data_IF_739243205810
#
_entry.id   IF_739243205810
#
_cell.length_a   1.000
_cell.length_b   1.000
_cell.length_c   1.000
_cell.angle_alpha   90.00
_cell.angle_beta   90.00
_cell.angle_gamma   90.00
#
_symmetry.space_group_name_H-M   'P 1'
#
loop_
_entity.id
_entity.type
_entity.pdbx_description
1 polymer ?
#
# COMPACT_ATOMS: atom_id res chain seq x y z
N UNK A 1 6.15 47.64 14.12
CA UNK A 1 5.76 47.11 13.30
C UNK A 1 6.47 45.52 12.57
N UNK A 2 6.53 44.75 13.66
CA UNK A 2 5.41 43.62 13.34
C UNK A 2 4.74 43.05 11.94
N UNK A 3 5.03 42.17 11.73
CA UNK A 3 5.49 40.53 12.85
C UNK A 3 6.62 39.87 11.36
N UNK A 4 7.17 39.23 12.18
CA UNK A 4 8.43 38.20 11.41
C UNK A 4 8.39 37.06 12.52
N UNK A 5 7.06 35.85 12.98
CA UNK A 5 7.15 35.08 14.29
C UNK A 5 6.54 34.16 13.25
N UNK A 6 7.16 32.80 13.20
CA UNK A 6 6.59 31.92 13.59
C UNK A 6 6.61 30.67 12.19
N UNK A 7 7.94 30.12 12.04
CA UNK A 7 8.07 28.27 11.23
C UNK A 7 9.20 27.90 11.97
N UNK A 8 9.23 27.82 13.36
CA UNK A 8 10.50 26.67 13.32
C UNK A 8 10.23 26.02 14.94
N UNK A 9 8.91 25.31 14.74
CA UNK A 9 8.65 24.51 15.69
C UNK A 9 8.52 22.79 15.16
N UNK A 10 8.80 22.89 14.24
CA UNK A 10 8.48 21.26 13.53
C UNK A 10 9.69 20.36 13.77
N UNK A 11 10.57 20.31 14.32
CA UNK A 11 12.06 19.87 14.10
C UNK A 11 12.99 19.47 15.49
N UNK A 12 12.27 19.76 17.54
CA UNK A 12 12.27 19.32 18.09
C UNK A 12 12.17 17.86 18.35
N UNK A 13 11.29 17.17 17.80
CA UNK A 13 11.26 15.51 18.02
C UNK A 13 12.03 14.97 17.54
N UNK A 14 13.12 14.89 16.36
CA UNK A 14 14.57 14.77 16.24
C UNK A 14 15.94 14.84 17.13
N UNK A 15 15.91 16.38 17.74
CA UNK A 15 16.66 16.38 18.66
C UNK A 15 16.65 15.73 20.22
N UNK A 16 15.05 15.39 20.48
CA UNK A 16 14.78 14.49 21.39
C UNK A 16 15.59 12.74 21.25
N UNK A 17 15.69 12.77 20.00
CA UNK A 17 15.96 11.20 19.42
C UNK A 17 17.32 11.07 20.07
N UNK A 18 18.26 12.06 19.84
CA UNK A 18 19.86 11.46 20.09
C UNK A 18 19.93 12.31 21.55
N UNK A 19 19.44 12.28 22.37
CA UNK A 19 19.14 12.88 23.87
C UNK A 19 18.75 11.17 24.19
N UNK A 20 18.06 10.74 24.12
CA UNK A 20 17.80 9.53 24.45
C UNK A 20 18.19 8.32 24.62
N UNK A 21 19.44 8.26 23.10
CA UNK A 21 20.27 7.31 22.80
C UNK A 21 21.73 6.90 23.22
N UNK A 22 21.62 8.10 24.37
CA UNK A 22 23.12 8.21 25.17
C UNK A 22 23.00 7.57 26.87
N UNK A 23 22.13 7.50 27.06
CA UNK A 23 21.67 7.20 28.46
C UNK A 23 21.05 5.59 28.61
N UNK A 24 21.90 4.70 28.52
CA UNK A 24 21.52 3.22 28.65
C UNK A 24 22.82 3.05 29.06
N UNK A 25 23.37 2.57 29.96
CA UNK A 25 24.48 1.85 29.81
C UNK A 25 24.61 2.08 31.56
N UNK A 26 24.08 0.53 32.08
CA UNK A 26 24.38 0.15 33.44
C UNK A 26 23.31 -1.02 33.95
N UNK A 27 23.88 -2.11 34.18
CA UNK A 27 23.73 -3.89 34.20
C UNK A 27 22.39 -4.28 35.10
N UNK A 28 22.14 -5.53 35.09
CA UNK A 28 20.89 -6.07 35.37
C UNK A 28 20.83 -6.49 37.09
N UNK A 29 19.65 -6.84 37.71
CA UNK A 29 19.13 -7.43 38.95
C UNK A 29 18.32 -8.55 38.48
N UNK A 30 18.58 -9.50 38.59
CA UNK A 30 17.42 -10.76 38.76
C UNK A 30 16.62 -10.65 39.47
N UNK A 31 15.35 -11.80 38.96
CA UNK A 31 14.67 -12.87 39.47
C UNK A 31 13.96 -13.33 38.66
N UNK A 32 13.97 -14.90 38.83
CA UNK A 32 13.76 -15.97 38.80
C UNK A 32 12.39 -16.39 37.73
N UNK A 33 12.64 -17.63 36.72
CA UNK A 33 11.76 -18.36 36.00
C UNK A 33 10.63 -18.87 37.15
N UNK A 34 9.37 -18.97 36.90
CA UNK A 34 8.35 -20.55 37.10
C UNK A 34 8.01 -21.00 35.90
N UNK A 35 8.22 -22.30 36.05
CA UNK A 35 7.56 -23.52 34.86
C UNK A 35 6.50 -23.60 35.34
N UNK A 36 5.51 -23.92 34.58
CA UNK A 36 4.21 -25.27 35.09
C UNK A 36 3.64 -25.32 33.55
N UNK A 37 3.95 -26.88 33.34
CA UNK A 37 3.82 -27.27 32.94
C UNK A 37 2.69 -28.71 33.11
N UNK A 38 1.37 -29.12 33.37
CA UNK A 38 0.62 -30.66 32.93
C UNK A 38 -0.37 -30.48 33.13
N UNK A 39 -1.04 -30.87 31.96
CA UNK A 39 -2.28 -31.94 31.90
C UNK A 39 -3.81 -30.91 31.77
N UNK A 40 -5.11 -31.61 31.14
CA UNK A 40 -5.10 -32.21 29.79
C UNK A 40 -5.99 -32.14 28.77
N UNK A 41 -5.61 -32.88 27.40
CA UNK A 41 -7.16 -32.81 26.51
C UNK A 41 -8.10 -33.74 27.20
N UNK A 42 -9.19 -33.10 27.00
CA UNK A 42 -10.80 -34.05 26.56
C UNK A 42 -11.57 -33.37 25.60
N UNK A 43 -11.60 -35.11 24.84
CA UNK A 43 -12.48 -34.24 23.90
C UNK A 43 -13.71 -35.51 24.23
N UNK A 44 -14.82 -34.42 23.86
CA UNK A 44 -16.16 -35.11 23.81
C UNK A 44 -16.46 -35.81 22.96
N UNK A 45 -16.61 -37.15 22.59
CA UNK A 45 -17.66 -37.76 22.03
C UNK A 45 -18.55 -38.20 23.04
N UNK A 46 -19.87 -38.42 22.37
CA UNK A 46 -20.84 -39.15 22.74
C UNK A 46 -21.42 -40.01 21.88
N UNK A 47 -21.47 -41.16 21.71
CA UNK A 47 -22.41 -42.45 21.17
C UNK A 47 -22.94 -42.69 22.55
N UNK A 48 -24.06 -43.58 22.47
CA UNK A 48 -25.00 -44.26 21.19
C UNK A 48 -26.40 -44.01 21.94
N UNK A 49 -27.73 -44.92 21.21
CA UNK A 49 -27.47 -46.53 20.95
C UNK A 49 -28.35 -46.80 20.20
N UNK A 50 -27.71 -48.68 19.81
CA UNK A 50 -28.00 -49.21 18.64
C UNK A 50 -29.71 -48.72 17.61
N UNK A 51 -29.52 -49.45 16.85
CA UNK A 51 -30.72 -51.28 15.99
C UNK A 51 -30.06 -51.31 15.20
N UNK A 52 -29.45 -52.74 15.28
CA UNK A 52 -29.71 -53.87 14.34
C UNK A 52 -28.57 -54.12 13.38
N UNK A 53 -28.17 -55.41 13.34
CA UNK A 53 -27.52 -55.96 12.41
C UNK A 53 -28.29 -56.19 10.80
N UNK A 54 -27.52 -56.55 10.07
CA UNK A 54 -27.12 -57.48 9.37
C UNK A 54 -26.22 -57.37 8.17
N UNK A 55 -25.06 -58.56 8.28
CA UNK A 55 -24.18 -58.70 7.18
C UNK A 55 -24.43 -59.71 6.18
N UNK A 56 -24.14 -59.32 5.27
CA UNK A 56 -24.09 -60.23 3.75
C UNK A 56 -23.10 -60.05 3.23
N UNK A 57 -22.37 -60.66 2.65
CA UNK A 57 -21.12 -60.72 1.79
C UNK A 57 -21.43 -61.34 0.72
N UNK A 58 -21.23 -60.93 -1.09
CA UNK A 58 -20.86 -62.02 -1.98
C UNK A 58 -20.65 -61.21 -3.43
N UNK A 59 -19.87 -61.09 -3.80
CA UNK A 59 -19.63 -61.58 -5.32
C UNK A 59 -20.09 -60.96 -6.49
N UNK A 60 -19.41 -60.32 -7.26
CA UNK A 60 -18.74 -60.16 -8.64
C UNK A 60 -20.26 -60.34 -9.55
N UNK A 61 -20.10 -59.25 -10.62
CA UNK A 61 -20.67 -59.18 -12.38
C UNK A 61 -20.29 -58.46 -13.08
N UNK A 62 -18.95 -58.33 -13.64
CA UNK A 62 -18.96 -57.82 -14.80
C UNK A 62 -20.50 -57.32 -15.23
N UNK A 63 -20.71 -56.07 -16.21
CA UNK A 63 -21.50 -56.22 -17.21
C UNK A 63 -20.71 -54.62 -18.14
N UNK A 64 -20.07 -54.76 -19.43
CA UNK A 64 -20.24 -54.01 -20.11
C UNK A 64 -21.35 -53.36 -20.56
N UNK A 65 -21.55 -51.38 -20.83
CA UNK A 65 -21.80 -51.24 -21.80
C UNK A 65 -21.07 -49.89 -22.19
N UNK A 66 -20.80 -50.38 -23.59
CA UNK A 66 -20.04 -49.14 -24.75
C UNK A 66 -20.69 -48.05 -24.77
N UNK A 67 -20.11 -46.82 -24.23
CA UNK A 67 -21.14 -45.21 -24.74
C UNK A 67 -19.83 -44.66 -25.52
N UNK A 68 -20.36 -44.08 -26.87
CA UNK A 68 -19.13 -43.55 -27.64
C UNK A 68 -18.40 -41.92 -27.53
N UNK A 69 -17.55 -42.38 -27.76
CA UNK A 69 -16.30 -40.84 -27.32
C UNK A 69 -16.81 -40.29 -28.18
N UNK A 70 -17.08 -39.00 -27.82
CA UNK A 70 -17.33 -37.29 -28.69
C UNK A 70 -16.34 -37.10 -28.34
N UNK A 71 -15.84 -36.26 -29.75
CA UNK A 71 -14.24 -35.71 -29.92
C UNK A 71 -14.05 -34.52 -28.75
N UNK A 72 -12.89 -34.73 -27.99
CA UNK A 72 -12.85 -33.26 -27.49
C UNK A 72 -12.14 -32.33 -27.98
N UNK A 73 -12.47 -30.95 -28.08
CA UNK A 73 -12.22 -29.59 -28.80
C UNK A 73 -10.60 -29.52 -28.09
N UNK A 74 -9.26 -29.78 -28.85
CA UNK A 74 -8.19 -29.44 -28.67
C UNK A 74 -8.04 -27.94 -28.49
N UNK A 75 -7.33 -27.30 -27.09
CA UNK A 75 -7.35 -25.93 -26.78
C UNK A 75 -6.02 -25.73 -26.77
N UNK A 76 -5.37 -24.81 -27.52
CA UNK A 76 -3.95 -25.07 -28.46
C UNK A 76 -3.06 -24.61 -26.71
N UNK A 77 -1.94 -25.72 -27.16
CA UNK A 77 -0.74 -25.96 -26.20
C UNK A 77 0.26 -24.89 -25.76
N UNK A 78 -0.11 -23.93 -25.13
CA UNK A 78 0.28 -22.42 -24.15
C UNK A 78 0.09 -22.69 -23.13
N UNK A 79 -1.02 -23.54 -22.42
CA UNK A 79 -0.91 -23.58 -20.84
C UNK A 79 -0.48 -24.30 -20.03
N UNK A 80 0.70 -25.24 -20.38
CA UNK A 80 1.15 -26.72 -19.26
C UNK A 80 2.50 -26.42 -19.18
N UNK A 81 3.07 -25.09 -18.81
CA UNK A 81 4.36 -24.63 -18.11
C UNK A 81 3.83 -24.33 -16.80
N UNK A 82 3.25 -24.15 -16.10
CA UNK A 82 3.51 -23.95 -14.51
C UNK A 82 2.51 -25.25 -13.61
N UNK A 83 3.59 -26.11 -13.64
CA UNK A 83 3.61 -26.67 -12.68
C UNK A 83 4.66 -27.03 -11.67
N UNK A 84 4.59 -27.02 -10.65
CA UNK A 84 5.34 -26.47 -9.23
C UNK A 84 5.73 -25.43 -9.07
N UNK A 85 4.79 -24.51 -8.59
CA UNK A 85 4.80 -23.48 -7.91
C UNK A 85 3.94 -23.35 -6.79
N UNK A 86 3.95 -23.80 -5.62
CA UNK A 86 3.40 -23.87 -4.38
C UNK A 86 1.93 -22.82 -4.71
N UNK A 87 1.14 -23.18 -4.30
CA UNK A 87 -0.55 -22.02 -4.81
C UNK A 87 -0.25 -21.77 -3.40
N UNK A 88 0.21 -20.47 -3.61
CA UNK A 88 0.10 -19.58 -2.16
C UNK A 88 -1.26 -19.50 -1.63
N UNK A 89 -2.22 -19.95 -1.33
CA UNK A 89 -3.44 -19.93 -0.86
C UNK A 89 -3.75 -18.71 -0.49
N UNK A 90 -3.04 -17.68 0.10
CA UNK A 90 -3.23 -16.06 -0.13
C UNK A 90 -3.62 -15.01 -0.86
N UNK A 91 -3.29 -16.23 -2.72
CA UNK A 91 -3.58 -15.49 -3.88
C UNK A 91 -4.80 -15.78 -4.21
N UNK A 92 -5.80 -16.81 -3.67
CA UNK A 92 -7.01 -16.58 -4.12
C UNK A 92 -7.35 -16.83 -5.49
N UNK A 93 -6.69 -17.34 -5.88
CA UNK A 93 -6.31 -17.80 -7.24
C UNK A 93 -7.95 -17.64 -8.44
N UNK A 94 -8.30 -18.57 -7.80
CA UNK A 94 -10.51 -18.54 -8.18
C UNK A 94 -10.47 -17.25 -8.23
N UNK A 95 -10.58 -16.34 -7.37
CA UNK A 95 -11.56 -15.32 -6.90
C UNK A 95 -10.41 -13.81 -7.73
N UNK A 96 -8.69 -14.39 -8.33
CA UNK A 96 -7.86 -13.51 -8.37
C UNK A 96 -8.21 -11.99 -9.66
N UNK A 97 -8.85 -12.87 -10.29
CA UNK A 97 -9.85 -12.16 -11.53
C UNK A 97 -11.11 -11.27 -11.34
N UNK A 98 -11.91 -11.72 -10.89
CA UNK A 98 -13.21 -10.91 -9.81
C UNK A 98 -12.61 -9.71 -8.85
N UNK A 99 -11.75 -10.05 -8.19
CA UNK A 99 -10.99 -9.08 -7.32
C UNK A 99 -10.60 -7.72 -8.18
N UNK A 100 -9.57 -8.46 -9.28
CA UNK A 100 -8.94 -7.45 -9.66
C UNK A 100 -10.34 -6.18 -10.69
N UNK A 101 -11.31 -6.92 -11.24
CA UNK A 101 -12.69 -6.22 -12.02
C UNK A 101 -13.29 -5.32 -10.63
N UNK A 102 -13.44 -6.03 -9.83
CA UNK A 102 -14.02 -5.09 -8.38
C UNK A 102 -12.96 -3.94 -8.38
N UNK A 103 -11.76 -4.14 -8.12
CA UNK A 103 -10.96 -2.88 -7.52
C UNK A 103 -10.92 -2.13 -8.77
N UNK A 104 -10.92 -2.54 -9.63
CA UNK A 104 -10.76 -1.38 -11.18
C UNK A 104 -11.86 -0.81 -11.05
N UNK A 105 -13.72 -1.42 -10.83
CA UNK A 105 -14.66 -0.72 -10.90
C UNK A 105 -14.44 0.21 -10.26
N UNK A 106 -14.10 0.00 -8.91
CA UNK A 106 -14.24 0.74 -6.98
C UNK A 106 -13.29 2.01 -7.60
N UNK A 107 -11.54 1.72 -7.99
CA UNK A 107 -10.99 2.73 -8.22
C UNK A 107 -11.84 4.38 -9.30
N UNK A 108 -12.79 4.02 -9.73
CA UNK A 108 -13.35 4.51 -11.38
C UNK A 108 -14.12 5.39 -10.44
N UNK A 109 -15.36 5.21 -9.38
CA UNK A 109 -15.95 5.53 -8.35
C UNK A 109 -15.56 7.12 -8.05
N UNK A 110 -17.02 8.42 -8.04
CA UNK A 110 -16.86 9.02 -7.55
C UNK A 110 -16.28 9.52 -5.80
N UNK A 111 -17.41 8.56 -4.99
CA UNK A 111 -17.16 8.16 -3.81
C UNK A 111 -16.08 7.64 -3.54
N UNK A 112 -14.43 7.15 -3.74
CA UNK A 112 -13.91 6.09 -3.78
C UNK A 112 -12.31 7.31 -4.30
N UNK A 113 -12.89 8.43 -4.27
CA UNK A 113 -12.24 9.63 -5.15
C UNK A 113 -11.89 10.69 -4.50
N UNK A 114 -10.66 11.26 -4.40
CA UNK A 114 -10.86 13.15 -3.89
C UNK A 114 -10.90 13.76 -5.24
N UNK A 115 -11.63 14.72 -4.82
CA UNK A 115 -11.67 16.24 -6.65
C UNK A 115 -10.36 16.43 -6.89
N UNK A 116 -9.84 15.87 -7.78
CA UNK A 116 -8.67 16.82 -7.98
C UNK A 116 -7.93 18.41 -8.05
N UNK A 117 -9.28 19.05 -7.73
CA UNK A 117 -8.87 20.23 -7.71
C UNK A 117 -9.16 20.63 -6.35
N UNK A 118 -9.50 20.38 -5.28
CA UNK A 118 -10.14 20.18 -4.00
C UNK A 118 -9.13 21.44 -3.36
N UNK A 119 -8.26 21.69 -3.70
CA UNK A 119 -7.30 22.59 -3.13
C UNK A 119 -7.48 24.61 -3.56
N UNK A 120 -7.37 24.08 -4.79
CA UNK A 120 -8.28 25.59 -5.54
C UNK A 120 -10.14 25.71 -5.43
N UNK A 121 -10.96 24.73 -5.19
CA UNK A 121 -11.82 24.96 -5.24
C UNK A 121 -12.85 24.20 -3.95
N UNK A 122 -12.01 24.55 -3.08
CA UNK A 122 -12.26 23.75 -1.70
C UNK A 122 -11.75 24.72 -0.77
N UNK A 123 -10.73 24.51 -0.22
CA UNK A 123 -9.68 25.17 0.52
C UNK A 123 -9.68 26.10 0.52
N UNK A 124 -9.88 27.69 1.38
CA UNK A 124 -9.29 28.86 0.97
C UNK A 124 -8.08 29.13 1.71
N UNK A 125 -7.43 28.05 2.46
CA UNK A 125 -6.25 28.20 3.72
C UNK A 125 -5.36 27.43 3.72
N UNK A 126 -5.69 26.49 2.48
CA UNK A 126 -4.60 25.40 2.49
C UNK A 126 -3.88 25.80 0.81
N UNK A 127 -2.64 25.09 0.66
CA UNK A 127 -1.89 25.22 -0.25
C UNK A 127 -1.33 23.45 -0.68
N UNK A 128 -0.83 23.51 -2.25
CA UNK A 128 -0.44 21.99 -2.24
C UNK A 128 0.70 21.51 -1.27
N UNK A 129 1.85 22.74 -0.87
CA UNK A 129 2.52 22.76 0.08
C UNK A 129 2.54 21.80 1.05
N UNK A 130 1.50 22.66 1.93
CA UNK A 130 1.27 22.33 2.88
C UNK A 130 0.53 20.76 3.31
N UNK A 131 -0.18 20.56 2.39
CA UNK A 131 -0.67 18.96 1.95
C UNK A 131 1.07 18.22 1.96
N UNK A 132 1.82 18.70 1.52
CA UNK A 132 3.21 17.99 1.54
C UNK A 132 3.58 17.82 2.78
N UNK A 133 3.78 18.43 3.31
CA UNK A 133 4.36 18.59 4.93
C UNK A 133 3.62 17.59 5.46
N UNK A 134 2.52 17.92 5.46
CA UNK A 134 1.88 16.71 6.34
C UNK A 134 1.59 15.88 6.03
N UNK A 135 1.62 15.13 5.01
CA UNK A 135 2.52 13.92 4.27
C UNK A 135 3.43 13.12 4.55
N UNK A 136 4.67 14.07 4.50
CA UNK A 136 5.55 13.76 4.33
C UNK A 136 6.26 13.39 6.25
N UNK A 137 5.85 14.21 6.90
CA UNK A 137 5.39 13.85 8.35
C UNK A 137 4.62 12.73 8.98
N UNK A 138 3.32 12.51 8.08
CA UNK A 138 2.93 11.31 8.35
C UNK A 138 3.54 9.65 8.29
N UNK A 139 4.38 10.25 6.93
CA UNK A 139 5.11 9.01 6.80
C UNK A 139 6.26 8.77 8.03
N UNK A 140 7.28 9.81 8.85
CA UNK A 140 7.64 9.31 10.21
C UNK A 140 7.13 9.40 11.27
N UNK A 141 5.54 9.08 11.08
CA UNK A 141 4.33 8.97 12.57
C UNK A 141 4.33 7.52 11.77
N UNK A 142 4.20 7.00 10.80
CA UNK A 142 4.07 5.56 10.84
C UNK A 142 5.24 4.74 10.71
N UNK A 143 6.49 4.94 10.54
CA UNK A 143 7.49 4.69 11.00
C UNK A 143 7.77 4.17 12.29
N UNK A 144 7.56 5.55 12.92
CA UNK A 144 7.16 5.53 14.60
C UNK A 144 6.98 4.44 15.11
N UNK A 145 5.39 4.18 14.69
CA UNK A 145 4.48 3.61 15.05
C UNK A 145 4.63 1.71 13.91
N UNK A 146 5.48 2.34 13.80
CA UNK A 146 5.37 0.68 12.85
C UNK A 146 4.20 0.32 11.91
N UNK A 147 4.20 1.25 11.50
CA UNK A 147 2.26 0.88 10.83
C UNK A 147 3.09 0.60 9.82
N UNK A 148 1.75 -0.38 8.93
CA UNK A 148 2.03 -1.16 7.59
C UNK A 148 1.82 -0.26 6.86
N UNK A 149 1.90 -0.26 5.76
CA UNK A 149 2.15 0.72 4.21
C UNK A 149 0.56 1.00 4.03
N UNK A 150 0.06 0.08 3.99
CA UNK A 150 -1.51 -0.01 3.58
C UNK A 150 -2.36 1.09 4.97
N UNK A 151 -1.81 1.10 5.43
CA UNK A 151 -2.46 2.30 6.75
C UNK A 151 -2.37 3.41 6.21
N UNK A 152 -0.82 3.96 5.84
CA UNK A 152 -0.79 5.01 5.25
C UNK A 152 -1.06 5.89 4.04
N UNK A 153 -1.44 4.43 3.20
CA UNK A 153 -1.80 4.64 1.58
C UNK A 153 -3.57 5.08 2.27
N UNK A 154 -3.76 4.42 3.04
CA UNK A 154 -5.30 4.83 3.38
C UNK A 154 -5.83 6.04 4.13
N UNK A 155 -4.79 6.38 5.18
CA UNK A 155 -4.48 7.73 5.74
C UNK A 155 -4.62 8.93 4.74
N UNK A 156 -3.88 8.58 4.19
CA UNK A 156 -3.41 9.93 2.70
C UNK A 156 -4.90 10.16 1.85
N UNK A 157 -5.86 8.84 1.40
CA UNK A 157 -7.03 8.50 0.68
C UNK A 157 -7.99 9.52 1.55
N UNK A 158 -8.26 9.27 3.12
CA UNK A 158 -8.85 10.23 4.08
C UNK A 158 -8.59 11.54 4.04
N UNK A 159 -7.53 11.65 4.19
CA UNK A 159 -7.27 13.00 4.38
C UNK A 159 -7.71 13.74 2.39
N UNK A 160 -7.07 12.98 2.04
CA UNK A 160 -7.56 14.24 0.29
C UNK A 160 -9.09 13.76 0.10
N UNK A 161 -9.76 12.95 0.50
CA UNK A 161 -11.26 12.72 0.48
C UNK A 161 -12.12 13.86 1.24
N UNK A 162 -11.55 14.10 2.61
CA UNK A 162 -11.96 14.68 3.56
C UNK A 162 -11.48 16.17 3.17
N UNK A 163 -10.47 16.67 2.89
CA UNK A 163 -10.66 17.99 2.19
C UNK A 163 -11.04 18.52 0.61
N UNK A 164 -11.69 16.93 0.41
CA UNK A 164 -12.57 17.12 -0.62
C UNK A 164 -13.78 17.87 -0.79
N UNK A 165 -14.51 18.08 0.45
CA UNK A 165 -15.92 18.02 0.78
C UNK A 165 -15.82 18.98 2.05
N UNK A 166 -14.32 19.10 2.92
CA UNK A 166 -14.72 19.95 4.06
C UNK A 166 -13.92 20.99 3.92
N UNK A 167 -13.81 22.12 3.93
CA UNK A 167 -12.90 23.76 4.33
C UNK A 167 -12.49 23.49 5.62
N UNK A 168 -11.27 23.37 5.27
CA UNK A 168 -10.87 23.50 6.86
C UNK A 168 -9.82 24.73 7.12
N UNK A 169 -8.90 25.26 8.27
CA UNK A 169 -7.71 25.96 8.61
C UNK A 169 -7.15 24.94 8.82
N UNK A 170 -5.55 26.09 8.24
CA UNK A 170 -4.81 25.44 8.50
C UNK A 170 -4.21 25.08 9.51
N UNK A 171 -4.08 25.33 10.78
CA UNK A 171 -4.10 25.36 12.21
C UNK A 171 -4.48 23.85 12.35
N UNK A 172 -5.69 23.05 11.89
CA UNK A 172 -6.50 21.63 12.19
C UNK A 172 -6.12 20.78 11.01
N UNK A 173 -4.84 21.13 10.09
CA UNK A 173 -4.74 20.35 8.88
C UNK A 173 -3.91 19.12 9.74
N UNK A 174 -3.16 19.23 10.21
CA UNK A 174 -1.84 18.32 11.28
C UNK A 174 -3.45 17.44 12.64
N UNK A 175 -4.33 18.24 12.90
CA UNK A 175 -5.32 17.22 13.07
C UNK A 175 -6.15 16.37 12.32
N UNK A 176 -6.39 16.50 11.31
CA UNK A 176 -7.31 15.75 9.71
C UNK A 176 -6.35 14.79 9.72
N UNK A 177 -4.90 15.17 9.63
CA UNK A 177 -3.82 13.77 9.79
C UNK A 177 -4.26 12.69 10.82
N UNK A 178 -3.85 13.14 11.75
CA UNK A 178 -3.70 12.34 12.93
C UNK A 178 -5.09 12.03 13.12
N UNK A 179 -6.06 12.16 12.91
CA UNK A 179 -7.67 11.82 13.14
C UNK A 179 -7.77 10.65 11.72
N UNK A 180 -7.17 10.67 10.81
CA UNK A 180 -7.09 10.01 9.40
C UNK A 180 -6.25 8.76 9.76
N UNK A 181 -5.32 8.76 10.38
CA UNK A 181 -4.31 7.69 10.36
C UNK A 181 -4.61 6.83 11.86
N UNK A 182 -5.34 7.84 12.71
CA UNK A 182 -6.39 6.71 13.90
C UNK A 182 -7.32 6.07 13.28
N UNK A 183 -8.01 6.42 12.05
CA UNK A 183 -9.10 5.67 11.58
C UNK A 183 -8.81 4.50 10.70
N UNK A 184 -7.32 4.73 10.11
CA UNK A 184 -7.22 3.90 8.78
C UNK A 184 -6.12 2.70 10.33
N UNK A 185 -5.37 3.11 11.01
CA UNK A 185 -5.05 2.12 12.08
C UNK A 185 -5.67 1.32 12.25
N UNK A 186 -7.05 1.69 12.70
CA UNK A 186 -8.16 1.04 13.42
C UNK A 186 -8.98 0.08 12.36
N UNK A 187 -9.17 0.62 11.09
CA UNK A 187 -9.01 -0.53 10.04
C UNK A 187 -8.26 -1.62 9.40
N UNK A 188 -6.88 -1.63 9.88
CA UNK A 188 -5.82 -1.89 8.56
C UNK A 188 -4.70 -2.94 10.08
N UNK A 189 -4.94 -2.34 10.91
CA UNK A 189 -4.01 -2.73 11.90
C UNK A 189 -4.17 -4.23 13.21
N UNK A 190 -3.66 -4.76 13.21
CA UNK A 190 -4.29 -6.05 14.18
C UNK A 190 -3.77 -5.19 16.01
N UNK A 191 -3.22 -4.27 15.95
CA UNK A 191 -2.77 -3.32 17.14
C UNK A 191 -2.89 -2.37 17.00
N UNK A 192 -4.20 -1.27 16.55
CA UNK A 192 -4.04 0.13 16.72
C UNK A 192 -2.95 0.95 17.24
N UNK A 193 -2.77 1.56 17.26
CA UNK A 193 -1.67 2.84 18.77
C UNK A 193 -3.59 3.62 19.44
N UNK A 194 -3.28 3.55 19.96
CA UNK A 194 -4.57 4.32 21.10
C UNK A 194 -4.64 5.85 21.10
N UNK A 195 -5.67 6.61 20.72
CA UNK A 195 -6.38 7.75 20.63
C UNK A 195 -5.09 8.74 21.80
N UNK A 196 -4.46 8.46 22.55
CA UNK A 196 -3.29 9.21 23.24
C UNK A 196 -1.97 9.01 22.80
N UNK A 197 -1.69 7.92 22.23
CA UNK A 197 -0.60 8.50 21.43
C UNK A 197 -0.47 9.38 20.30
N UNK A 198 -1.64 9.43 19.25
CA UNK A 198 -1.99 10.28 18.39
C UNK A 198 -1.84 11.63 18.72
N UNK A 199 -2.06 12.18 20.49
CA UNK A 199 -1.87 13.08 21.18
C UNK A 199 -0.84 13.42 21.56
N UNK A 200 -0.40 12.17 22.10
CA UNK A 200 1.22 12.43 21.95
C UNK A 200 2.36 12.82 20.71
N UNK A 201 1.98 12.49 19.76
CA UNK A 201 2.70 12.89 18.62
C UNK A 201 2.47 13.92 17.89
N UNK A 202 1.72 14.76 18.49
CA UNK A 202 1.46 15.99 17.89
C UNK A 202 2.02 16.81 18.92
N UNK A 203 2.78 16.58 20.10
CA UNK A 203 3.72 17.32 21.12
C UNK A 203 2.34 17.54 22.15
N UNK A 204 1.11 17.14 22.30
CA UNK A 204 -0.04 17.23 22.73
C UNK A 204 -1.00 18.32 22.43
N UNK A 205 -0.45 19.26 21.02
CA UNK A 205 -1.34 20.20 20.52
C UNK A 205 -2.19 20.05 20.53
N UNK A 206 -2.89 19.21 20.43
CA UNK A 206 -4.46 18.42 20.58
C UNK A 206 -4.93 17.40 21.51
N UNK A 207 -5.68 17.69 22.25
CA UNK A 207 -6.65 17.22 22.81
C UNK A 207 -7.70 15.89 22.57
N UNK A 208 -7.37 14.76 23.60
CA UNK A 208 -8.05 13.45 23.45
C UNK A 208 -9.63 13.81 22.51
N UNK A 209 -10.47 14.62 23.21
CA UNK A 209 -11.49 14.81 22.17
C UNK A 209 -11.65 15.76 21.06
N UNK A 210 -10.50 16.20 21.08
CA UNK A 210 -10.51 17.10 19.29
C UNK A 210 -10.43 15.81 18.34
N UNK A 211 -9.27 14.44 19.10
CA UNK A 211 -8.35 14.18 17.67
C UNK A 211 -10.35 13.43 17.75
N UNK A 212 -11.13 12.62 18.76
CA UNK A 212 -12.48 12.02 18.73
C UNK A 212 -13.03 12.64 17.58
N UNK A 213 -13.25 14.16 17.92
CA UNK A 213 -14.57 14.72 17.37
C UNK A 213 -14.07 14.58 16.02
N UNK A 214 -12.77 15.17 15.24
CA UNK A 214 -11.90 15.16 14.12
C UNK A 214 -12.33 14.13 13.42
N UNK A 215 -12.30 12.73 13.98
CA UNK A 215 -12.38 11.02 13.46
C UNK A 215 -13.80 10.99 12.93
N UNK A 216 -14.85 11.68 14.22
CA UNK A 216 -16.32 11.39 13.49
C UNK A 216 -17.00 12.62 12.22
N UNK A 217 -15.87 13.31 12.41
CA UNK A 217 -16.02 14.46 11.22
C UNK A 217 -15.61 13.76 9.85
N UNK A 218 -14.88 13.17 9.80
CA UNK A 218 -13.79 12.79 8.90
C UNK A 218 -14.92 11.27 8.31
N UNK A 219 -15.33 10.44 9.69
CA UNK A 219 -16.23 9.00 9.52
C UNK A 219 -17.69 9.35 8.41
N UNK A 220 -18.43 10.78 8.89
CA UNK A 220 -18.97 11.10 8.16
C UNK A 220 -18.82 11.81 7.23
N UNK A 221 -18.33 12.44 6.76
CA UNK A 221 -17.72 12.96 5.38
C UNK A 221 -17.40 12.21 4.83
N UNK A 222 -16.70 10.94 5.18
CA UNK A 222 -16.82 9.37 4.11
C UNK A 222 -17.49 8.86 4.24
N UNK A 223 -18.80 9.01 4.97
CA UNK A 223 -20.08 7.86 4.75
C UNK A 223 -19.74 6.47 5.09
N UNK A 224 -18.42 6.41 5.97
CA UNK A 224 -18.03 5.17 6.43
C UNK A 224 -17.62 4.33 5.13
N UNK A 225 -16.96 4.83 4.04
CA UNK A 225 -16.76 4.19 2.59
C UNK A 225 -14.93 4.41 2.80
N UNK A 226 -14.56 3.29 3.96
CA UNK A 226 -13.09 3.25 4.12
C UNK A 226 -12.31 2.41 2.97
N UNK A 227 -13.00 1.56 2.49
CA UNK A 227 -12.44 0.48 1.81
C UNK A 227 -11.93 0.66 0.51
N UNK A 228 -11.54 2.30 -0.01
CA UNK A 228 -11.30 2.39 -1.31
C UNK A 228 -9.95 1.82 -1.80
N UNK A 229 -9.76 1.89 -3.12
CA UNK A 229 -8.45 1.12 -3.15
C UNK A 229 -7.50 2.11 -3.77
N UNK A 230 -6.12 1.71 -3.07
CA UNK A 230 -5.14 2.48 -3.30
C UNK A 230 -3.84 2.31 -3.78
N UNK A 231 -2.99 3.02 -4.46
CA UNK A 231 -1.87 2.60 -5.03
C UNK A 231 -0.95 1.33 -4.61
N UNK A 232 -0.80 0.58 -3.59
CA UNK A 232 -0.59 -0.17 -2.57
C UNK A 232 -1.56 -1.34 -3.26
N UNK A 233 -2.71 -1.05 -3.22
CA UNK A 233 -3.55 -2.45 -3.43
C UNK A 233 -3.04 -2.96 -4.81
N UNK A 234 -2.80 -1.86 -5.89
CA UNK A 234 -2.40 -2.43 -6.85
C UNK A 234 -0.83 -3.11 -7.01
N UNK A 235 0.02 -2.62 -6.79
CA UNK A 235 1.60 -2.69 -6.56
C UNK A 235 1.81 -3.99 -5.90
N UNK A 236 1.32 -4.42 -5.24
CA UNK A 236 1.48 -6.03 -4.69
C UNK A 236 1.31 -6.80 -5.75
N UNK A 237 0.23 -6.44 -6.84
CA UNK A 237 -0.29 -7.54 -8.19
C UNK A 237 0.80 -7.33 -8.65
N UNK A 238 0.91 -6.02 -9.52
CA UNK A 238 1.68 -5.55 -10.50
C UNK A 238 3.33 -5.96 -10.37
N UNK A 239 3.91 -6.00 -9.03
CA UNK A 239 5.30 -6.23 -8.58
C UNK A 239 5.31 -7.98 -8.58
N UNK A 240 4.10 -8.12 -8.48
CA UNK A 240 5.06 -9.96 -9.01
C UNK A 240 4.56 -10.39 -10.15
N UNK A 241 4.25 -9.70 -11.30
CA UNK A 241 4.34 -9.82 -12.81
C UNK A 241 5.87 -9.02 -12.97
N UNK A 242 6.07 -7.96 -12.64
CA UNK A 242 7.08 -7.55 -13.11
C UNK A 242 8.21 -7.99 -12.42
N UNK A 243 8.39 -9.17 -11.40
CA UNK A 243 9.44 -9.37 -10.89
C UNK A 243 10.01 -10.49 -11.20
N UNK A 244 8.98 -11.23 -12.67
CA UNK A 244 9.39 -12.73 -13.38
C UNK A 244 10.85 -12.75 -14.35
N UNK A 245 11.01 -11.22 -14.54
CA UNK A 245 11.95 -10.72 -15.04
C UNK A 245 13.32 -11.29 -14.84
N UNK A 246 13.29 -10.61 -13.21
CA UNK A 246 14.27 -10.29 -12.03
C UNK A 246 14.39 -11.13 -11.37
N UNK A 247 14.89 -12.21 -11.36
CA UNK A 247 15.15 -13.32 -10.56
C UNK A 247 16.61 -12.68 -9.17
N UNK A 248 16.97 -11.95 -9.61
CA UNK A 248 18.19 -12.32 -8.43
C UNK A 248 17.83 -10.20 -7.85
N UNK A 249 16.57 -9.75 -7.99
CA UNK A 249 16.40 -8.48 -7.44
C UNK A 249 15.21 -8.29 -7.26
N UNK A 250 14.20 -9.56 -6.94
CA UNK A 250 13.37 -9.30 -6.91
C UNK A 250 12.28 -8.09 -5.04
N UNK A 251 13.56 -8.35 -4.27
CA UNK A 251 13.14 -6.80 -3.46
C UNK A 251 13.83 -5.59 -3.67
N UNK A 252 14.66 -5.57 -4.29
CA UNK A 252 15.05 -4.25 -4.88
C UNK A 252 13.87 -4.00 -5.53
N UNK A 253 13.00 -4.65 -6.81
CA UNK A 253 11.90 -3.86 -7.39
C UNK A 253 11.08 -3.75 -6.64
N UNK A 254 10.65 -4.57 -5.54
CA UNK A 254 9.55 -4.19 -4.38
C UNK A 254 9.52 -2.98 -3.58
N UNK A 255 11.38 -3.00 -3.30
CA UNK A 255 10.95 -1.81 -2.64
C UNK A 255 11.18 -0.44 -3.35
N UNK A 256 11.64 -0.81 -4.34
CA UNK A 256 11.82 0.66 -5.72
C UNK A 256 10.45 1.18 -6.04
N UNK A 257 9.73 0.03 -6.24
CA UNK A 257 8.12 0.21 -6.33
C UNK A 257 7.47 0.86 -5.17
N UNK A 258 7.62 0.66 -4.23
CA UNK A 258 6.89 1.43 -2.99
C UNK A 258 7.35 2.27 -2.93
N UNK A 259 8.77 2.96 -2.81
CA UNK A 259 9.29 3.98 -2.89
C UNK A 259 8.74 4.87 -3.71
N UNK A 260 9.00 4.53 -5.32
CA UNK A 260 8.31 5.57 -6.08
C UNK A 260 6.88 6.21 -5.89
N UNK A 261 6.02 4.50 -5.73
CA UNK A 261 4.78 4.86 -5.27
C UNK A 261 4.56 5.48 -3.87
N UNK A 262 5.24 5.78 -2.76
CA UNK A 262 5.31 6.34 -1.89
C UNK A 262 5.61 8.40 -2.13
N UNK A 263 6.58 8.16 -2.94
CA UNK A 263 7.09 9.83 -3.86
C UNK A 263 5.73 10.47 -3.96
N UNK A 264 5.39 9.48 -5.57
CA UNK A 264 3.99 10.24 -5.83
C UNK A 264 2.70 10.88 -5.00
N UNK A 265 2.72 9.97 -3.65
CA UNK A 265 1.33 10.75 -2.57
C UNK A 265 2.16 12.21 -2.23
N UNK A 266 3.55 12.22 -2.47
CA UNK A 266 3.71 13.63 -1.82
C UNK A 266 3.29 15.21 -2.88
N UNK A 267 3.45 14.53 -4.26
CA UNK A 267 3.12 15.77 -5.08
C UNK A 267 1.15 15.88 -5.28
N UNK A 268 0.70 16.73 -5.19
CA UNK A 268 -0.54 16.65 -5.00
C UNK A 268 -1.31 17.05 -6.70
N UNK A 269 -0.31 17.01 -7.46
CA UNK A 269 -0.84 17.03 -9.14
C UNK A 269 -1.38 15.10 -9.51
N UNK A 270 -0.35 14.44 -8.75
CA UNK A 270 -0.81 12.90 -8.41
C UNK A 270 -2.34 12.78 -8.04
N UNK A 271 -3.00 13.25 -7.34
CA UNK A 271 -4.51 12.83 -6.86
C UNK A 271 -5.44 12.60 -7.71
N UNK A 272 -5.31 13.66 -9.08
CA UNK A 272 -5.85 13.45 -10.32
C UNK A 272 -6.20 12.24 -11.13
N UNK A 273 -4.93 11.36 -10.73
CA UNK A 273 -3.99 9.92 -11.39
C UNK A 273 -5.40 9.06 -10.83
N UNK A 274 -5.63 7.76 -11.51
CA UNK A 274 -6.29 6.64 -10.72
C UNK A 274 -4.93 5.87 -9.85
N UNK A 275 -4.90 5.20 -9.11
CA UNK A 275 -4.45 4.06 -7.93
C UNK A 275 -3.63 3.02 -9.01
N UNK A 276 -4.43 2.22 -9.84
CA UNK A 276 -3.64 1.53 -10.80
C UNK A 276 -2.79 2.32 -11.87
N UNK A 277 -3.03 3.36 -11.95
CA UNK A 277 -2.11 3.84 -13.43
C UNK A 277 -0.49 4.34 -12.58
N UNK A 278 -1.07 5.32 -11.08
CA UNK A 278 0.47 5.30 -10.43
C UNK A 278 0.96 4.33 -10.04
N UNK A 279 0.59 3.04 -9.59
CA UNK A 279 1.32 2.01 -9.41
C UNK A 279 1.99 0.85 -10.68
N UNK A 280 1.46 1.31 -11.91
CA UNK A 280 1.85 0.70 -13.33
C UNK A 280 2.81 1.60 -13.57
N UNK A 281 3.06 2.93 -13.57
CA UNK A 281 3.71 3.50 -13.80
C UNK A 281 5.49 3.67 -12.39
N UNK A 282 4.99 3.76 -11.36
CA UNK A 282 6.00 3.30 -10.26
C UNK A 282 6.37 1.81 -10.66
N UNK A 283 6.18 0.80 -11.27
CA UNK A 283 6.56 -0.17 -12.13
C UNK A 283 7.08 -0.47 -12.74
N UNK A 284 6.67 0.41 -14.42
CA UNK A 284 7.58 0.74 -15.42
C UNK A 284 8.56 1.49 -14.72
N UNK A 285 9.03 2.60 -13.74
CA UNK A 285 10.16 3.07 -13.60
C UNK A 285 11.09 2.38 -12.75
N UNK A 286 10.31 1.80 -11.66
CA UNK A 286 11.29 0.58 -11.09
C UNK A 286 12.27 -0.20 -12.12
N UNK A 287 11.31 -0.73 -12.97
CA UNK A 287 12.40 -1.63 -14.35
C UNK A 287 13.10 -0.59 -14.91
N UNK A 288 12.51 0.18 -15.15
CA UNK A 288 13.94 1.24 -15.71
C UNK A 288 15.64 1.58 -15.26
N UNK A 289 14.85 2.34 -13.92
CA UNK A 289 15.74 2.20 -13.00
C UNK A 289 16.82 0.83 -12.28
N UNK A 290 16.16 -0.31 -13.00
CA UNK A 290 16.83 -1.61 -12.50
C UNK A 290 18.04 -1.95 -13.76
N UNK A 291 16.96 -1.79 -15.05
CA UNK A 291 17.80 -2.48 -16.49
C UNK A 291 17.03 -1.36 -17.65
N UNK A 292 18.30 -0.11 -17.54
CA UNK A 292 17.83 0.87 -18.30
C UNK A 292 18.14 0.91 -19.55
N UNK A 293 18.58 -0.35 -20.03
CA UNK A 293 19.09 -1.00 -21.70
C UNK A 293 17.44 -1.76 -21.98
N UNK A 294 16.91 -2.39 -21.39
CA UNK A 294 15.58 -2.96 -21.40
C UNK A 294 14.49 -2.21 -21.26
N UNK A 295 13.74 -2.41 -22.19
CA UNK A 295 12.16 -1.92 -22.27
C UNK A 295 12.02 -1.87 -21.09
N UNK A 296 11.17 -1.31 -20.73
CA UNK A 296 10.15 -1.51 -18.95
C UNK A 296 9.16 -2.39 -19.10
N UNK A 297 8.43 -1.86 -20.15
CA UNK A 297 7.34 -2.38 -20.08
C UNK A 297 6.90 -3.68 -21.40
N UNK A 298 6.69 -4.75 -20.74
CA UNK A 298 6.50 -6.17 -21.61
C UNK A 298 5.27 -6.20 -22.08
N UNK A 299 4.46 -6.94 -22.83
CA UNK A 299 3.26 -7.40 -23.12
C UNK A 299 2.63 -8.09 -22.38
N UNK A 300 3.56 -9.18 -21.30
CA UNK A 300 2.77 -9.83 -19.57
C UNK A 300 2.07 -8.26 -18.84
N UNK A 301 2.86 -7.29 -18.11
CA UNK A 301 2.69 -5.80 -18.16
C UNK A 301 1.25 -6.12 -18.30
N UNK A 302 1.23 -5.24 -19.91
CA UNK A 302 0.24 -4.61 -20.55
C UNK A 302 -0.94 -5.37 -20.37
N UNK A 303 -0.46 -6.93 -20.76
CA UNK A 303 -2.19 -7.78 -20.74
C UNK A 303 -3.17 -7.70 -19.00
N UNK A 304 -1.83 -7.61 -18.30
CA UNK A 304 -1.94 -7.91 -16.49
C UNK A 304 -2.79 -6.42 -16.15
N UNK A 305 -2.18 -5.72 -16.59
CA UNK A 305 -2.38 -3.74 -15.98
C UNK A 305 -3.67 -3.59 -16.72
N UNK A 306 -3.65 -3.58 -18.49
CA UNK A 306 -4.43 -3.10 -19.43
C UNK A 306 -4.04 -1.90 -19.26
N UNK A 307 -2.91 -1.53 -19.35
CA UNK A 307 -1.85 -0.09 -19.86
C UNK A 307 -1.12 -0.44 -20.66
N UNK A 308 -0.95 0.31 -21.72
CA UNK A 308 0.27 0.65 -22.86
C UNK A 308 1.23 1.57 -22.46
N UNK A 309 2.27 1.68 -22.79
CA UNK A 309 3.65 1.92 -22.51
C UNK A 309 3.15 3.60 -22.40
N UNK A 310 2.51 3.74 -23.15
CA UNK A 310 1.81 5.34 -23.51
C UNK A 310 0.99 5.90 -22.29
N UNK A 311 0.30 5.43 -22.22
CA UNK A 311 -1.00 5.87 -20.71
C UNK A 311 -0.08 6.04 -19.70
N UNK A 312 1.26 5.43 -19.83
CA UNK A 312 1.73 5.94 -18.32
C UNK A 312 2.85 6.69 -18.41
N UNK A 313 3.15 7.70 -19.60
CA UNK A 313 4.24 8.22 -19.46
C UNK A 313 3.81 9.60 -18.78
N UNK A 314 2.87 10.48 -18.59
CA UNK A 314 2.83 11.38 -18.14
C UNK A 314 2.93 11.11 -16.56
N UNK A 315 2.23 10.19 -15.89
CA UNK A 315 2.58 9.77 -14.56
C UNK A 315 4.55 9.22 -14.47
N UNK A 316 4.87 8.60 -15.05
CA UNK A 316 6.29 7.85 -15.20
C UNK A 316 7.26 9.27 -15.22
N UNK A 317 6.57 10.60 -16.07
CA UNK A 317 7.52 11.66 -15.56
C UNK A 317 7.61 12.27 -14.90
N UNK A 318 5.77 12.15 -14.01
CA UNK A 318 5.83 13.21 -12.87
C UNK A 318 6.56 12.43 -11.46
N UNK A 319 6.85 10.99 -11.64
CA UNK A 319 7.35 10.20 -10.07
C UNK A 319 9.03 10.16 -10.39
N UNK A 320 9.37 10.17 -11.39
CA UNK A 320 10.92 10.32 -12.31
C UNK A 320 11.56 12.01 -11.57
N UNK A 321 10.79 12.69 -12.22
CA UNK A 321 11.03 14.17 -11.88
C UNK A 321 10.98 13.98 -9.86
N UNK A 322 10.13 13.45 -9.34
CA UNK A 322 10.39 13.09 -8.05
C UNK A 322 11.54 12.46 -7.72
N UNK A 323 11.51 11.39 -8.22
CA UNK A 323 12.55 10.53 -7.38
C UNK A 323 14.34 11.56 -7.77
N UNK A 324 14.23 12.73 -8.91
CA UNK A 324 15.25 13.29 -9.17
C UNK A 324 15.43 14.61 -8.55
N UNK A 325 14.37 14.68 -7.44
CA UNK A 325 14.39 15.78 -6.49
C UNK A 325 13.77 17.21 -7.46
N UNK A 326 13.88 17.23 -8.56
CA UNK A 326 13.23 18.43 -9.51
C UNK A 326 11.68 19.12 -8.71
N UNK A 327 11.05 18.31 -8.19
CA UNK A 327 9.72 18.75 -7.27
C UNK A 327 10.22 18.08 -5.62
N UNK A 328 9.49 18.75 -5.02
CA UNK A 328 9.69 18.24 -3.57
C UNK A 328 10.89 18.30 -2.76
N UNK A 329 11.65 19.09 -3.17
CA UNK A 329 13.55 18.70 -2.65
C UNK A 329 13.68 19.04 -1.07
N UNK A 330 12.62 19.43 -0.62
CA UNK A 330 12.69 20.09 0.93
C UNK A 330 12.20 19.04 1.84
N UNK A 331 11.11 17.87 1.08
CA UNK A 331 11.21 16.45 1.98
C UNK A 331 11.44 15.68 1.77
N UNK A 332 12.05 15.07 2.98
CA UNK A 332 12.87 14.11 2.67
C UNK A 332 12.84 12.30 3.78
N UNK A 333 11.34 12.84 4.17
CA UNK A 333 11.25 11.90 5.04
C UNK A 333 11.40 10.50 4.54
N UNK A 334 10.57 10.17 3.40
CA UNK A 334 10.05 9.06 2.38
C UNK A 334 11.68 9.05 1.93
N UNK A 335 12.54 9.38 1.54
CA UNK A 335 13.69 9.51 0.93
C UNK A 335 15.14 8.88 1.95
N UNK A 336 14.45 9.24 3.00
CA UNK A 336 15.31 8.79 4.35
C UNK A 336 15.00 7.36 4.98
N UNK A 337 13.73 7.06 4.99
CA UNK A 337 12.64 5.98 5.04
C UNK A 337 13.60 5.20 4.14
N UNK A 338 13.52 5.25 2.46
CA UNK A 338 13.81 3.83 1.61
C UNK A 338 15.62 4.11 1.45
N UNK A 339 16.56 4.75 2.30
CA UNK A 339 17.69 5.20 1.88
C UNK A 339 18.22 3.59 3.76
N UNK A 340 17.18 3.51 4.17
CA UNK A 340 17.79 2.52 5.15
C UNK A 340 18.14 0.89 4.47
N UNK A 341 19.01 0.56 5.09
CA UNK A 341 19.36 -1.09 4.99
C UNK A 341 17.99 -2.18 4.98
N UNK A 342 17.21 -1.91 5.53
CA UNK A 342 15.70 -2.69 5.43
C UNK A 342 15.22 -2.61 4.45
N UNK A 343 15.10 -1.55 3.40
CA UNK A 343 14.71 -1.30 2.16
C UNK A 343 15.62 -1.22 1.05
N UNK A 344 16.82 -2.18 1.40
CA UNK A 344 17.55 -2.44 0.11
C UNK A 344 18.92 -0.60 -0.58
N UNK A 345 18.10 0.20 0.60
CA UNK A 345 18.47 1.27 0.03
C UNK A 345 18.16 2.57 -1.52
N UNK A 346 17.65 1.29 -1.91
CA UNK A 346 16.73 2.09 -3.10
C UNK A 346 16.80 3.19 -3.48
N UNK A 347 16.46 4.11 -2.62
CA UNK A 347 16.50 5.66 -2.62
C UNK A 347 17.53 6.33 -2.97
N UNK A 348 19.01 5.49 -3.46
CA UNK A 348 20.39 5.61 -3.51
C UNK A 348 20.56 5.17 -4.75
N UNK A 349 19.70 4.66 -5.51
CA UNK A 349 19.99 3.54 -6.92
C UNK A 349 20.47 4.99 -7.69
N UNK A 350 21.14 4.66 -9.20
CA UNK A 350 21.35 5.64 -10.19
C UNK A 350 20.21 5.48 -10.85
N UNK A 351 19.94 6.61 -11.53
CA UNK A 351 18.86 7.01 -12.59
C UNK A 351 19.57 7.71 -13.95
N UNK A 352 19.15 7.39 -14.75
CA UNK A 352 19.51 8.28 -15.93
C UNK A 352 19.09 9.21 -15.91
N UNK A 353 19.20 10.70 -16.08
CA UNK A 353 18.62 12.21 -15.73
C UNK A 353 17.14 11.91 -16.79
N UNK A 354 17.09 11.14 -17.85
CA UNK A 354 16.52 11.34 -18.92
C UNK A 354 15.77 10.28 -19.21
N UNK A 355 14.53 9.89 -19.52
CA UNK A 355 13.56 8.59 -19.84
C UNK A 355 13.63 8.75 -21.22
N UNK A 356 13.98 7.86 -21.88
CA UNK A 356 13.71 7.45 -23.48
C UNK A 356 12.21 7.63 -23.66
N UNK A 357 11.98 8.47 -24.77
CA UNK A 357 10.76 8.64 -25.47
C UNK A 357 10.51 8.11 -26.42
N UNK A 358 10.89 6.72 -27.17
CA UNK A 358 11.34 5.72 -27.46
C UNK A 358 10.04 4.53 -26.88
N UNK A 359 10.25 4.78 -25.32
CA UNK A 359 9.77 3.50 -24.37
C UNK A 359 8.29 3.75 -24.47
N UNK A 360 7.47 4.98 -25.09
CA UNK A 360 6.23 5.08 -24.69
C UNK A 360 5.78 5.47 -26.44
N UNK A 361 6.74 4.68 -27.12
CA UNK A 361 5.92 4.66 -28.39
C UNK A 361 5.14 3.29 -28.79
N UNK A 362 3.79 3.15 -29.21
CA UNK A 362 3.31 2.56 -29.35
C UNK A 362 4.01 1.62 -30.86
N UNK A 363 4.73 0.06 -30.84
CA UNK A 363 5.71 -0.41 -31.73
C UNK A 363 4.63 -1.23 -32.70
N UNK A 364 3.99 0.08 -33.88
CA UNK A 364 3.43 -0.74 -34.66
C UNK A 364 4.04 -1.26 -35.48
N UNK A 365 3.99 -2.46 -35.11
CA UNK A 365 4.22 -3.77 -36.17
C UNK A 365 3.39 -3.55 -37.20
N UNK A 366 4.32 -2.72 -38.74
CA UNK A 366 3.55 -3.07 -39.13
C UNK A 366 3.71 -4.44 -40.62
#
# INVERSE_FOLDING_TARGET
MAENQNCARMTRAAAKRKASSMALDENPVSKKRVVLGELPNMSNVVAVPNQERETLKAKTSVNTSKRQMKKALMIPEASVLIESRSVDPQMCEPFASDICAYLREMEGKPKHRPLPDYIEKVQSDLTPHMRAVLVDWLVEVAEEYKLVSDTLYLTISYVDRFLSVKPINRQKLQLVGVSAMLIASKYEEIGPPKVEDFCYITDNTFTKQEVVSMEADILLALQFELGSPTIKTFLRRFTRVAQEDFKDSQLQIEFLCCYLSELSMLDYTCVKYLPSLLSASAVFLARFIIRPKQHPWNQMLEEYTKYKAADLQVCVGIIHDLYLSRRGNTLEAVRNKYKQHKYKCVATMPVSPELPLAFFEDITIR
#
